data_IF_075240880126
#
_entry.id   IF_075240880126
#
_cell.length_a   1.000
_cell.length_b   1.000
_cell.length_c   1.000
_cell.angle_alpha   90.00
_cell.angle_beta   90.00
_cell.angle_gamma   90.00
#
_symmetry.space_group_name_H-M   'P 1'
#
loop_
_entity.id
_entity.type
_entity.pdbx_description
1 polymer ?
#
# COMPACT_ATOMS: atom_id res chain seq x y z
N UNK A 1 -25.91 -24.34 42.63
CA UNK A 1 -25.49 -23.44 43.97
C UNK A 1 -23.85 -23.39 43.86
N UNK A 2 -23.24 -22.37 44.26
CA UNK A 2 -22.55 -21.74 43.14
C UNK A 2 -21.58 -21.31 43.76
N UNK A 3 -20.23 -20.37 42.55
CA UNK A 3 -19.02 -19.05 43.05
C UNK A 3 -17.67 -19.23 41.90
N UNK A 4 -18.17 -18.27 41.13
CA UNK A 4 -17.79 -16.93 40.85
C UNK A 4 -15.97 -16.75 41.00
N UNK A 5 -15.01 -16.17 39.80
CA UNK A 5 -15.60 -15.14 38.79
C UNK A 5 -14.91 -15.27 37.59
N UNK A 6 -15.39 -15.27 36.65
CA UNK A 6 -14.44 -14.46 35.34
C UNK A 6 -15.10 -13.14 35.10
N UNK A 7 -14.31 -12.02 35.42
CA UNK A 7 -14.52 -11.02 34.80
C UNK A 7 -14.29 -10.77 33.52
N UNK A 8 -15.05 -10.73 32.78
CA UNK A 8 -15.39 -9.91 31.79
C UNK A 8 -15.98 -8.48 31.74
N UNK A 9 -15.08 -7.60 31.06
CA UNK A 9 -15.54 -6.04 31.41
C UNK A 9 -15.91 -5.90 29.71
N UNK A 10 -17.46 -6.34 29.81
CA UNK A 10 -18.06 -5.85 28.93
C UNK A 10 -18.45 -3.93 29.54
N UNK A 11 -18.75 -2.72 28.73
CA UNK A 11 -19.54 -1.62 29.26
C UNK A 11 -18.49 -0.39 28.89
N UNK A 12 -18.65 -0.19 27.77
CA UNK A 12 -19.67 1.25 27.01
C UNK A 12 -20.12 0.80 25.81
N UNK A 13 -21.52 1.03 25.98
CA UNK A 13 -22.15 0.93 24.10
C UNK A 13 -21.89 2.38 24.21
N UNK A 14 -21.13 2.34 23.17
CA UNK A 14 -21.55 4.07 22.55
C UNK A 14 -21.70 3.83 21.01
N UNK A 15 -23.12 3.75 21.34
CA UNK A 15 -23.77 4.49 19.94
C UNK A 15 -22.51 4.94 18.74
N UNK A 16 -22.40 3.88 17.89
CA UNK A 16 -21.57 3.95 16.50
C UNK A 16 -22.94 5.43 15.85
N UNK A 17 -22.34 6.99 15.20
CA UNK A 17 -23.49 7.00 14.92
C UNK A 17 -23.39 6.70 13.29
N UNK A 18 -24.17 6.23 13.19
CA UNK A 18 -24.46 6.39 11.83
C UNK A 18 -24.77 7.32 10.89
N UNK A 19 -23.81 7.51 10.23
CA UNK A 19 -23.60 8.83 9.36
C UNK A 19 -22.99 7.87 8.51
N UNK A 20 -23.51 7.88 7.34
CA UNK A 20 -24.61 7.85 6.29
C UNK A 20 -24.89 6.91 5.86
N UNK A 21 -26.37 6.75 5.76
CA UNK A 21 -27.33 5.82 5.22
C UNK A 21 -28.61 6.16 5.42
N UNK A 22 -29.05 7.37 4.99
CA UNK A 22 -30.74 7.60 4.87
C UNK A 22 -30.78 9.19 4.15
N UNK A 23 -31.14 9.29 3.14
CA UNK A 23 -31.17 10.59 2.05
C UNK A 23 -31.40 10.35 1.05
N UNK A 24 -32.09 9.10 0.10
CA UNK A 24 -32.31 8.69 -0.86
C UNK A 24 -33.48 10.01 -0.94
N UNK A 25 -33.46 11.02 -1.37
CA UNK A 25 -34.50 11.87 -2.48
C UNK A 25 -33.82 12.89 -3.02
N UNK A 26 -34.37 12.75 -4.25
CA UNK A 26 -33.64 13.34 -5.30
C UNK A 26 -33.35 14.93 -5.02
N UNK A 27 -32.64 16.25 -5.16
CA UNK A 27 -33.25 16.86 -5.64
C UNK A 27 -32.07 16.72 -7.26
N UNK A 28 -32.67 16.75 -8.62
CA UNK A 28 -32.44 17.46 -9.77
C UNK A 28 -31.24 17.79 -10.09
N UNK A 29 -29.58 16.99 -9.54
CA UNK A 29 -28.41 17.73 -9.73
C UNK A 29 -28.02 17.80 -10.86
N UNK A 30 -28.28 19.17 -11.44
CA UNK A 30 -28.15 19.77 -12.81
C UNK A 30 -26.42 19.70 -12.81
N UNK A 31 -26.27 18.14 -13.52
CA UNK A 31 -24.66 18.63 -13.70
C UNK A 31 -24.07 19.87 -14.79
N UNK A 32 -23.54 20.75 -14.09
CA UNK A 32 -23.32 22.03 -15.01
C UNK A 32 -22.60 20.84 -16.56
N UNK A 33 -22.80 20.78 -17.66
CA UNK A 33 -21.72 20.31 -18.66
C UNK A 33 -20.30 21.04 -18.42
N UNK A 34 -19.24 20.61 -18.17
CA UNK A 34 -17.59 21.27 -18.11
C UNK A 34 -18.31 21.91 -19.16
N UNK A 35 -17.99 23.13 -18.79
CA UNK A 35 -17.25 23.94 -19.75
C UNK A 35 -16.29 23.86 -20.23
N UNK A 36 -15.92 23.45 -21.82
CA UNK A 36 -15.10 23.34 -22.47
C UNK A 36 -13.75 23.77 -22.29
N UNK A 37 -13.12 23.12 -21.08
CA UNK A 37 -11.67 23.26 -20.59
C UNK A 37 -10.77 23.89 -22.05
N UNK A 38 -10.12 24.84 -21.68
CA UNK A 38 -9.04 25.59 -22.83
C UNK A 38 -8.20 24.42 -23.40
N UNK A 39 -7.86 23.22 -22.13
CA UNK A 39 -6.57 22.69 -22.79
C UNK A 39 -7.22 20.94 -22.04
N UNK A 40 -6.94 20.36 -22.31
CA UNK A 40 -7.14 18.54 -22.14
C UNK A 40 -5.86 17.84 -22.02
N UNK A 41 -5.77 16.66 -21.17
CA UNK A 41 -4.71 16.07 -20.64
C UNK A 41 -4.69 14.71 -20.63
N UNK A 42 -4.82 14.00 -21.70
CA UNK A 42 -5.41 12.08 -21.10
C UNK A 42 -4.28 11.56 -20.08
N UNK A 43 -3.02 11.48 -20.04
CA UNK A 43 -2.78 10.99 -18.78
C UNK A 43 -1.90 12.09 -18.34
N UNK A 44 -1.92 11.88 -16.94
CA UNK A 44 -0.53 12.84 -15.83
C UNK A 44 0.10 11.96 -15.07
N UNK A 45 0.95 12.19 -14.73
CA UNK A 45 1.95 11.05 -13.40
C UNK A 45 2.46 12.59 -12.49
N UNK A 46 2.15 12.41 -11.17
CA UNK A 46 2.46 13.62 -10.19
C UNK A 46 3.49 12.54 -9.06
N UNK A 47 4.82 13.64 -9.69
CA UNK A 47 6.06 13.25 -8.49
C UNK A 47 7.18 14.65 -8.26
N UNK A 48 7.38 14.73 -6.67
CA UNK A 48 8.21 15.81 -6.70
C UNK A 48 9.28 16.44 -7.07
N UNK A 49 9.90 15.68 -7.90
CA UNK A 49 11.34 16.19 -8.34
C UNK A 49 11.56 14.97 -10.04
N UNK A 50 11.50 15.77 -11.08
CA UNK A 50 11.25 15.18 -12.33
C UNK A 50 12.59 14.93 -13.16
N UNK A 51 13.55 15.29 -12.41
CA UNK A 51 15.34 14.80 -12.82
C UNK A 51 16.18 14.13 -11.51
N UNK A 52 15.26 13.51 -10.77
CA UNK A 52 15.65 12.64 -10.11
C UNK A 52 15.66 11.49 -10.47
N UNK A 53 16.70 10.63 -10.55
CA UNK A 53 16.93 9.33 -11.42
C UNK A 53 15.86 8.56 -10.99
N UNK A 54 15.32 8.49 -9.90
CA UNK A 54 14.23 7.88 -9.73
C UNK A 54 12.88 7.76 -10.12
N UNK A 55 12.43 6.88 -11.35
CA UNK A 55 10.86 7.28 -11.85
C UNK A 55 11.07 7.49 -13.36
N UNK A 56 12.54 8.54 -13.49
CA UNK A 56 12.98 8.78 -14.95
C UNK A 56 12.66 7.65 -16.36
N UNK A 57 13.12 6.29 -16.04
CA UNK A 57 12.86 5.36 -16.79
C UNK A 57 11.18 5.38 -16.93
N UNK A 58 10.10 4.93 -15.93
CA UNK A 58 9.06 4.77 -16.00
C UNK A 58 8.24 6.10 -16.74
N UNK A 59 8.71 7.52 -16.44
CA UNK A 59 8.25 8.82 -17.26
C UNK A 59 8.30 8.43 -18.59
N UNK A 60 9.85 8.56 -18.79
CA UNK A 60 9.89 7.96 -20.62
C UNK A 60 9.07 6.90 -21.20
N UNK A 61 9.07 5.65 -20.23
CA UNK A 61 7.97 5.06 -20.88
C UNK A 61 7.00 5.36 -20.68
N UNK A 62 6.03 5.99 -20.27
CA UNK A 62 4.61 6.68 -20.36
C UNK A 62 4.73 7.63 -21.68
N UNK A 63 5.62 8.57 -21.52
CA UNK A 63 5.94 9.17 -22.66
C UNK A 63 5.90 8.72 -23.73
N UNK A 64 6.33 7.56 -24.44
CA UNK A 64 6.80 7.07 -24.85
C UNK A 64 5.23 6.06 -25.77
N UNK A 65 4.80 5.50 -25.08
CA UNK A 65 3.78 4.53 -24.95
C UNK A 65 2.47 5.57 -25.47
N UNK A 66 2.56 6.99 -24.63
CA UNK A 66 1.07 8.20 -24.99
C UNK A 66 1.24 8.73 -26.61
N UNK A 67 2.66 9.32 -27.02
CA UNK A 67 3.41 9.48 -28.22
C UNK A 67 2.67 8.39 -28.91
N UNK A 68 3.09 7.44 -28.96
CA UNK A 68 2.78 6.50 -30.27
C UNK A 68 1.07 6.12 -30.31
N UNK A 69 0.34 6.60 -29.55
CA UNK A 69 -1.11 6.25 -29.28
C UNK A 69 -1.95 7.78 -29.49
N UNK A 70 -1.51 9.08 -29.81
CA UNK A 70 -1.59 9.93 -29.88
C UNK A 70 -2.18 11.16 -28.34
N UNK A 71 -1.75 10.23 -27.27
CA UNK A 71 -2.26 10.78 -26.12
C UNK A 71 -1.46 12.02 -25.38
N UNK A 72 -2.10 12.75 -25.31
CA UNK A 72 -1.21 14.25 -24.17
C UNK A 72 -0.86 13.38 -23.01
N UNK A 73 0.31 13.60 -22.99
CA UNK A 73 1.22 13.27 -21.19
C UNK A 73 1.61 14.49 -21.04
N UNK A 74 1.81 14.62 -19.82
CA UNK A 74 2.07 15.83 -18.62
C UNK A 74 3.01 15.01 -17.57
N UNK A 75 4.61 15.41 -16.62
CA UNK A 75 4.55 15.42 -15.71
C UNK A 75 4.30 16.26 -14.75
N UNK A 76 3.77 15.88 -13.53
CA UNK A 76 3.09 17.26 -12.86
C UNK A 76 4.07 17.09 -11.49
N UNK A 77 4.85 18.35 -10.76
CA UNK A 77 6.13 18.38 -10.15
C UNK A 77 5.87 19.75 -9.21
N UNK A 78 7.10 19.99 -8.17
CA UNK A 78 7.09 20.93 -7.73
C UNK A 78 6.23 22.08 -7.64
N UNK A 79 7.28 22.58 -9.13
CA UNK A 79 7.23 23.27 -9.87
C UNK A 79 5.87 24.19 -10.13
N UNK A 80 5.14 22.79 -10.88
CA UNK A 80 3.82 22.85 -11.37
C UNK A 80 2.39 22.49 -10.58
N UNK A 81 2.91 21.41 -9.53
CA UNK A 81 1.42 21.10 -8.85
C UNK A 81 0.31 22.73 -8.86
N UNK A 82 0.84 23.26 -7.95
CA UNK A 82 -0.02 24.78 -7.62
C UNK A 82 -0.59 25.38 -9.04
N UNK A 83 0.42 25.27 -9.75
CA UNK A 83 -0.59 26.21 -11.03
C UNK A 83 -1.43 25.09 -11.82
N UNK A 84 -1.26 24.00 -12.34
CA UNK A 84 -2.63 23.06 -12.02
C UNK A 84 -3.29 23.22 -11.96
N UNK A 85 -3.48 22.80 -9.98
CA UNK A 85 -3.98 23.05 -9.67
C UNK A 85 -5.25 24.15 -9.39
N UNK A 86 -4.50 25.64 -9.84
CA UNK A 86 -5.15 26.72 -9.94
C UNK A 86 -5.95 26.69 -11.32
N UNK A 87 -5.57 25.84 -11.94
CA UNK A 87 -6.04 25.79 -14.11
C UNK A 87 -6.95 24.60 -13.57
N UNK A 88 -7.12 23.74 -13.29
CA UNK A 88 -8.49 22.47 -13.01
C UNK A 88 -9.44 23.16 -12.45
N UNK A 89 -9.43 23.91 -11.46
CA UNK A 89 -10.27 24.42 -10.83
C UNK A 89 -11.03 25.94 -10.98
N UNK A 90 -10.66 26.60 -12.05
CA UNK A 90 -10.66 27.49 -13.20
C UNK A 90 -11.42 27.07 -14.49
N UNK A 91 -11.39 26.11 -14.33
CA UNK A 91 -11.99 24.95 -15.69
C UNK A 91 -11.03 25.42 -17.19
N UNK A 92 -9.60 25.73 -16.38
CA UNK A 92 -9.04 26.19 -18.21
C UNK A 92 -8.14 24.75 -18.04
N UNK A 93 -8.29 24.03 -17.36
CA UNK A 93 -7.72 22.32 -17.40
C UNK A 93 -8.61 20.88 -17.05
N UNK A 94 -8.65 19.86 -17.65
CA UNK A 94 -9.18 18.63 -17.88
C UNK A 94 -8.13 17.77 -17.66
N UNK A 95 -8.11 16.61 -16.81
CA UNK A 95 -7.26 15.53 -16.74
C UNK A 95 -8.13 14.43 -16.53
N UNK A 96 -8.03 13.58 -17.99
CA UNK A 96 -8.29 12.16 -18.02
C UNK A 96 -8.31 11.29 -16.99
N UNK A 97 -7.12 10.66 -16.64
CA UNK A 97 -6.20 9.73 -15.84
C UNK A 97 -5.22 10.18 -15.37
N UNK A 98 -4.96 9.96 -14.16
CA UNK A 98 -3.73 10.23 -12.87
C UNK A 98 -3.39 9.49 -12.70
N UNK A 99 -1.75 9.45 -12.60
CA UNK A 99 -0.72 8.22 -11.25
C UNK A 99 -0.40 8.98 -10.55
N UNK A 100 -0.88 8.60 -9.56
CA UNK A 100 -0.39 9.20 -8.56
C UNK A 100 0.90 8.75 -7.30
N UNK A 101 2.54 9.29 -7.53
CA UNK A 101 3.47 8.94 -6.81
C UNK A 101 3.81 9.49 -5.96
N UNK A 102 3.27 11.03 -5.55
CA UNK A 102 3.87 11.45 -4.40
C UNK A 102 2.59 11.95 -2.65
N UNK A 103 1.10 11.99 -3.27
CA UNK A 103 0.25 12.47 -2.58
C UNK A 103 0.73 11.44 -0.79
N UNK A 104 0.90 12.60 -0.41
CA UNK A 104 0.82 12.21 1.50
C UNK A 104 -0.11 12.85 2.36
N UNK A 105 -1.37 12.03 2.30
CA UNK A 105 -2.75 11.79 2.60
C UNK A 105 -2.63 12.45 3.81
N UNK A 106 -1.72 12.04 4.99
CA UNK A 106 -1.68 12.51 6.18
C UNK A 106 -1.37 14.49 7.01
N UNK A 107 -0.68 14.70 5.49
CA UNK A 107 -0.28 16.30 5.86
C UNK A 107 -1.24 16.97 5.26
N UNK A 108 -1.64 17.76 6.29
CA UNK A 108 -3.02 18.79 6.06
C UNK A 108 -2.36 19.73 4.47
N UNK A 109 -3.05 19.80 3.44
CA UNK A 109 -3.32 20.54 2.48
C UNK A 109 -1.93 20.36 1.44
N UNK A 110 -1.94 18.57 1.71
CA UNK A 110 -0.56 18.73 0.70
C UNK A 110 -1.28 18.82 -0.98
N UNK A 111 -0.01 18.98 -1.55
CA UNK A 111 -0.60 19.78 -3.18
C UNK A 111 -0.92 18.45 -3.76
N UNK A 112 -0.40 17.11 -3.75
CA UNK A 112 -0.52 16.28 -4.47
C UNK A 112 -1.65 15.74 -4.03
N UNK A 113 -2.15 15.27 -2.86
CA UNK A 113 -3.54 14.67 -2.57
C UNK A 113 -4.64 15.37 -2.81
N UNK A 114 -4.37 17.33 -2.87
CA UNK A 114 -5.37 18.09 -3.37
C UNK A 114 -5.83 17.63 -4.93
N UNK A 115 -4.60 17.52 -5.69
CA UNK A 115 -4.01 17.24 -7.14
C UNK A 115 -5.39 16.24 -7.24
N UNK A 116 -5.05 15.20 -6.65
CA UNK A 116 -5.61 13.70 -6.61
C UNK A 116 -6.95 13.97 -6.19
N UNK A 117 -7.69 14.84 -5.45
CA UNK A 117 -9.13 15.07 -5.33
C UNK A 117 -9.62 16.22 -6.09
N UNK A 118 -9.06 17.15 -6.67
CA UNK A 118 -9.49 17.89 -7.88
C UNK A 118 -9.45 17.62 -8.81
N UNK A 119 -9.23 16.69 -9.32
CA UNK A 119 -9.14 15.50 -10.68
C UNK A 119 -10.06 14.78 -10.55
N UNK A 120 -10.24 14.39 -9.53
CA UNK A 120 -11.65 13.67 -9.32
C UNK A 120 -13.23 14.20 -9.45
N UNK A 121 -12.72 15.31 -8.59
CA UNK A 121 -14.25 15.90 -8.03
C UNK A 121 -14.68 16.68 -9.75
N UNK A 122 -13.60 16.84 -10.15
CA UNK A 122 -13.69 17.52 -12.46
C UNK A 122 -13.87 16.15 -13.08
N UNK A 123 -14.40 15.15 -12.87
CA UNK A 123 -14.82 13.79 -13.19
C UNK A 123 -13.62 13.34 -13.90
N UNK A 124 -12.35 13.36 -14.02
CA UNK A 124 -10.82 12.75 -13.84
C UNK A 124 -11.16 11.53 -13.12
N UNK A 125 -9.95 10.98 -13.46
CA UNK A 125 -9.80 9.27 -12.80
C UNK A 125 -8.67 9.37 -11.72
N UNK A 126 -8.44 9.00 -10.76
CA UNK A 126 -7.15 9.29 -10.36
C UNK A 126 -7.11 7.55 -10.23
N UNK A 127 -5.46 7.12 -10.66
CA UNK A 127 -5.95 5.71 -10.48
C UNK A 127 -6.54 4.84 -9.38
N UNK A 128 -5.73 5.00 -8.15
CA UNK A 128 -6.53 5.40 -6.84
C UNK A 128 -7.48 6.06 -6.58
N UNK A 129 -8.75 5.55 -6.60
CA UNK A 129 -9.76 6.98 -5.61
C UNK A 129 -9.32 7.58 -4.12
N UNK A 130 -9.11 8.77 -4.35
CA UNK A 130 -8.85 9.40 -3.10
C UNK A 130 -9.10 9.02 -2.02
N UNK A 131 -10.40 9.33 -1.63
CA UNK A 131 -10.90 8.30 -0.43
C UNK A 131 -10.40 7.08 0.15
N UNK A 132 -9.94 6.08 -0.85
CA UNK A 132 -9.66 4.88 -0.53
C UNK A 132 -8.46 4.87 -0.20
N UNK A 133 -7.39 5.35 -1.25
CA UNK A 133 -6.15 5.94 -1.15
C UNK A 133 -5.51 6.55 0.38
N UNK A 134 -6.37 7.29 1.13
CA UNK A 134 -6.51 8.10 2.06
C UNK A 134 -6.59 7.18 3.30
N UNK A 135 -7.95 6.29 3.42
CA UNK A 135 -7.96 5.40 4.04
C UNK A 135 -6.65 4.22 4.32
N UNK A 136 -6.08 3.89 3.18
CA UNK A 136 -5.90 2.39 3.00
C UNK A 136 -4.45 2.45 3.04
N UNK A 137 -3.57 3.66 2.95
CA UNK A 137 -2.19 3.77 2.72
C UNK A 137 -1.94 3.90 4.51
N UNK A 138 -2.89 4.50 5.48
CA UNK A 138 -2.95 4.17 7.08
C UNK A 138 -3.04 3.18 7.39
N UNK A 139 -1.66 2.63 7.77
CA UNK A 139 -1.39 0.76 7.80
C UNK A 139 -1.79 0.47 9.03
N UNK A 140 -2.42 1.80 10.56
CA UNK A 140 -3.20 1.10 11.38
C UNK A 140 -4.61 0.99 11.18
N UNK A 141 -5.12 1.72 10.19
CA UNK A 141 -6.31 1.12 9.54
C UNK A 141 -6.61 -0.15 9.05
N UNK A 142 -5.76 -0.14 7.95
CA UNK A 142 -5.77 -1.24 6.75
C UNK A 142 -5.59 -2.32 7.75
N UNK A 143 -4.65 -2.74 8.96
CA UNK A 143 -4.27 -3.62 9.43
C UNK A 143 -5.65 -4.21 10.23
N UNK A 144 -6.56 -3.36 10.68
CA UNK A 144 -7.55 -3.20 11.10
C UNK A 144 -8.69 -4.19 10.46
N UNK A 145 -8.49 -3.39 8.98
CA UNK A 145 -9.46 -4.26 8.06
C UNK A 145 -8.98 -5.68 8.30
N UNK A 146 -8.08 -6.07 7.25
CA UNK A 146 -7.36 -6.80 7.42
C UNK A 146 -7.74 -8.26 8.42
N UNK A 147 -7.33 -7.50 9.53
CA UNK A 147 -7.45 -8.55 10.96
C UNK A 147 -9.03 -9.02 11.05
N UNK A 148 -10.35 -7.64 10.76
CA UNK A 148 -11.68 -8.36 10.71
C UNK A 148 -12.22 -9.13 9.73
N UNK A 149 -11.34 -9.65 8.38
CA UNK A 149 -11.61 -10.29 7.51
C UNK A 149 -10.94 -11.86 7.85
N UNK A 150 -10.17 -11.58 9.03
CA UNK A 150 -9.04 -13.11 8.89
C UNK A 150 -8.07 -13.10 8.03
N UNK A 151 -7.89 -11.75 7.76
CA UNK A 151 -6.26 -11.88 6.71
C UNK A 151 -5.33 -11.90 7.63
N UNK A 152 -4.50 -13.01 7.33
CA UNK A 152 -3.31 -12.87 8.25
C UNK A 152 -2.34 -11.85 8.09
N UNK A 153 -2.36 -11.23 9.48
CA UNK A 153 -1.47 -10.22 9.89
C UNK A 153 -0.57 -10.57 10.90
N UNK A 154 0.55 -9.68 11.30
CA UNK A 154 1.13 -9.84 12.60
C UNK A 154 0.48 -9.76 13.52
N UNK A 155 0.50 -9.95 14.88
CA UNK A 155 0.19 -9.44 15.69
C UNK A 155 0.65 -8.24 16.39
N UNK A 156 0.04 -7.05 16.20
CA UNK A 156 -0.20 -5.64 16.68
C UNK A 156 -0.15 -4.58 17.54
N UNK A 157 0.38 -4.27 18.47
CA UNK A 157 -0.54 -3.30 19.34
C UNK A 157 -0.59 -1.98 18.68
N UNK A 158 -1.92 -1.74 18.42
CA UNK A 158 -1.97 -0.02 17.73
C UNK A 158 -2.10 1.16 18.77
N UNK A 159 -1.19 1.92 18.91
CA UNK A 159 -1.33 3.29 19.20
C UNK A 159 -1.66 4.43 18.34
N UNK A 160 -3.09 5.01 19.15
CA UNK A 160 -3.56 6.23 18.26
C UNK A 160 -2.88 7.18 19.27
N UNK A 161 -2.88 8.35 18.37
CA UNK A 161 -2.69 9.82 19.29
C UNK A 161 -3.68 10.08 20.15
N UNK A 162 -5.20 9.98 20.07
CA UNK A 162 -5.63 10.19 21.09
C UNK A 162 -6.04 9.48 22.47
N UNK A 163 -5.25 7.99 22.47
CA UNK A 163 -4.75 6.87 23.49
C UNK A 163 -3.81 7.19 23.81
N UNK A 164 -2.93 7.95 23.86
CA UNK A 164 -1.15 7.44 24.03
C UNK A 164 -1.09 7.99 25.48
N UNK A 165 -1.61 8.85 25.88
CA UNK A 165 -1.57 9.14 27.25
C UNK A 165 -2.04 8.02 28.51
N UNK A 166 -3.03 6.88 27.98
CA UNK A 166 -3.29 5.65 28.56
C UNK A 166 -2.18 4.65 28.18
N UNK A 167 -1.08 4.86 27.48
CA UNK A 167 -0.39 3.84 27.12
C UNK A 167 0.45 3.94 28.15
N UNK A 168 0.63 3.26 29.40
CA UNK A 168 1.49 2.65 30.27
C UNK A 168 2.32 2.00 30.12
N UNK A 169 3.84 2.12 30.91
CA UNK A 169 4.26 0.74 30.49
C UNK A 169 4.07 -0.61 31.42
N UNK A 170 3.03 -0.41 32.02
CA UNK A 170 2.34 -2.09 32.67
C UNK A 170 1.64 -2.28 31.60
N UNK A 171 0.43 -1.55 30.42
CA UNK A 171 0.33 -2.06 29.50
C UNK A 171 0.98 -2.45 28.22
N UNK A 172 1.64 -1.90 28.10
CA UNK A 172 3.28 -1.88 27.40
C UNK A 172 3.29 -3.56 27.37
N UNK A 173 4.03 -3.38 29.09
CA UNK A 173 4.80 -5.23 29.36
C UNK A 173 3.63 -6.07 29.37
N UNK A 174 2.38 -6.02 29.55
CA UNK A 174 0.98 -6.75 29.28
C UNK A 174 1.12 -7.37 27.81
N UNK A 175 0.94 -6.26 27.09
CA UNK A 175 1.02 -6.96 25.21
C UNK A 175 2.41 -7.77 25.11
N UNK A 176 3.29 -6.98 25.49
CA UNK A 176 4.85 -8.23 25.22
C UNK A 176 4.82 -9.04 26.00
N UNK A 177 4.15 -9.53 26.71
CA UNK A 177 4.18 -10.86 27.62
C UNK A 177 2.87 -11.43 27.68
N UNK A 178 1.96 -11.14 26.19
CA UNK A 178 0.09 -11.79 26.02
C UNK A 178 0.42 -12.90 25.47
N UNK A 179 1.53 -13.58 25.27
CA UNK A 179 1.78 -14.62 24.17
C UNK A 179 1.60 -15.79 25.01
N UNK A 180 0.89 -16.97 25.03
CA UNK A 180 0.94 -18.21 25.46
C UNK A 180 2.35 -18.75 24.85
N UNK A 181 3.55 -18.81 24.53
CA UNK A 181 4.30 -19.45 23.68
C UNK A 181 5.58 -19.02 23.62
N UNK A 182 6.56 -19.25 22.48
CA UNK A 182 8.30 -18.46 22.78
C UNK A 182 7.88 -16.89 22.22
N UNK A 183 8.77 -16.17 23.49
CA UNK A 183 8.50 -14.43 23.08
C UNK A 183 8.98 -14.52 21.22
N UNK A 184 8.56 -13.76 20.33
CA UNK A 184 8.66 -13.48 19.18
C UNK A 184 10.44 -12.81 19.56
N UNK A 185 11.09 -12.89 18.35
CA UNK A 185 12.27 -12.40 17.88
C UNK A 185 12.66 -11.35 18.17
N UNK A 186 11.69 -10.38 17.60
CA UNK A 186 12.01 -9.00 17.92
C UNK A 186 10.34 -8.56 17.61
N UNK A 187 10.46 -7.10 17.21
CA UNK A 187 9.65 -6.34 17.17
C UNK A 187 9.80 -4.98 16.15
N UNK A 188 8.38 -4.70 15.38
CA UNK A 188 9.00 -3.44 14.55
C UNK A 188 7.52 -2.05 14.58
N UNK A 189 8.27 -1.40 15.23
CA UNK A 189 7.66 0.12 15.46
C UNK A 189 7.53 0.39 14.19
N UNK A 190 6.22 0.85 13.64
CA UNK A 190 6.48 1.93 12.19
C UNK A 190 5.30 2.64 12.81
N UNK A 191 5.37 3.69 12.01
CA UNK A 191 4.67 4.76 11.59
C UNK A 191 3.52 4.19 11.01
N UNK A 192 2.11 4.73 11.32
CA UNK A 192 0.94 4.43 10.36
C UNK A 192 0.97 4.89 8.88
N UNK A 193 1.60 6.03 8.82
CA UNK A 193 1.48 6.58 7.57
C UNK A 193 2.91 7.20 7.32
N UNK A 194 3.21 7.22 6.06
CA UNK A 194 4.93 6.69 5.70
C UNK A 194 5.17 5.82 4.57
N UNK A 195 6.28 6.21 3.63
CA UNK A 195 6.85 5.45 3.24
C UNK A 195 8.54 5.13 2.96
N UNK A 196 9.03 4.04 2.29
CA UNK A 196 10.59 3.67 2.04
C UNK A 196 11.44 3.35 3.62
N UNK A 197 10.48 2.92 4.19
CA UNK A 197 11.25 2.11 5.17
C UNK A 197 11.41 3.43 6.74
N UNK A 198 11.26 4.55 6.23
CA UNK A 198 11.09 5.52 7.16
C UNK A 198 10.13 6.02 8.55
N UNK A 199 10.52 5.51 9.60
CA UNK A 199 10.09 5.79 11.01
C UNK A 199 9.84 3.98 10.88
N UNK A 200 10.34 3.06 10.69
CA UNK A 200 10.63 1.93 10.80
C UNK A 200 11.86 1.57 11.91
N UNK A 201 11.73 1.21 13.53
CA UNK A 201 12.48 0.70 14.15
C UNK A 201 12.67 -1.04 14.75
N UNK A 202 13.40 -0.93 14.64
CA UNK A 202 13.36 -2.77 15.13
C UNK A 202 13.91 -2.91 16.37
N UNK A 203 13.58 -3.71 17.38
CA UNK A 203 13.75 -3.72 18.80
C UNK A 203 13.88 -4.98 18.77
N UNK A 204 14.88 -6.32 19.41
CA UNK A 204 15.57 -7.19 19.62
C UNK A 204 14.12 -7.96 21.20
N UNK A 205 13.70 -8.68 21.22
CA UNK A 205 13.00 -9.22 22.21
C UNK A 205 13.85 -9.58 23.45
N UNK A 206 14.87 -9.64 23.12
CA UNK A 206 15.53 -10.36 24.35
C UNK A 206 16.52 -8.62 25.10
N UNK A 207 16.08 -7.91 24.62
CA UNK A 207 16.66 -6.14 24.97
C UNK A 207 16.29 -6.19 26.60
N UNK A 208 17.44 -5.91 27.48
CA UNK A 208 17.04 -5.85 29.07
C UNK A 208 16.81 -4.18 28.36
N UNK A 209 15.42 -3.57 28.63
CA UNK A 209 15.09 -2.19 28.30
C UNK A 209 14.12 -2.21 27.33
N UNK A 210 13.23 -2.86 26.95
CA UNK A 210 12.95 -3.41 25.01
C UNK A 210 11.28 -1.95 25.91
N UNK A 211 10.78 -2.20 27.12
CA UNK A 211 10.09 -1.02 26.97
C UNK A 211 9.92 -0.12 27.21
N UNK A 212 11.09 0.69 27.76
CA UNK A 212 11.80 2.00 28.22
C UNK A 212 11.88 2.35 26.54
N UNK A 213 12.40 1.76 25.56
CA UNK A 213 13.10 2.28 24.50
C UNK A 213 12.16 2.21 23.58
N UNK A 214 10.86 1.60 23.62
CA UNK A 214 10.00 1.91 22.85
C UNK A 214 9.21 2.98 23.37
N UNK A 215 9.01 2.99 24.89
CA UNK A 215 8.21 4.24 25.14
C UNK A 215 9.20 5.58 24.51
N UNK A 216 10.47 5.48 25.11
CA UNK A 216 11.29 6.94 24.70
C UNK A 216 10.70 7.03 22.56
N UNK A 217 10.99 5.84 21.77
CA UNK A 217 10.82 6.72 20.70
C UNK A 217 9.75 7.06 20.17
N UNK A 218 8.53 6.10 20.54
CA UNK A 218 6.81 7.28 21.11
C UNK A 218 6.57 8.47 21.47
N UNK A 219 7.36 8.76 22.28
CA UNK A 219 7.46 10.32 23.15
C UNK A 219 8.51 11.17 22.01
N UNK A 220 9.28 10.75 21.25
CA UNK A 220 9.67 11.68 20.07
C UNK A 220 8.82 12.31 18.81
N UNK A 221 8.11 11.04 18.88
CA UNK A 221 7.08 11.09 17.88
C UNK A 221 5.91 12.08 18.38
N UNK A 222 5.41 13.00 17.41
CA UNK A 222 4.18 13.92 17.47
C UNK A 222 3.30 13.38 16.46
N UNK A 223 1.66 13.02 16.56
CA UNK A 223 0.80 13.72 15.52
C UNK A 223 0.30 12.53 14.51
N UNK A 224 1.13 11.23 14.48
CA UNK A 224 0.79 9.60 13.82
C UNK A 224 0.29 8.97 14.94
N UNK A 225 0.23 7.88 14.37
CA UNK A 225 -0.69 6.45 15.07
C UNK A 225 0.64 5.14 14.53
N UNK A 226 0.63 4.38 15.54
CA UNK A 226 2.30 3.51 15.13
C UNK A 226 1.30 2.29 15.40
N UNK A 227 2.38 1.81 14.67
CA UNK A 227 1.83 -0.11 14.84
C UNK A 227 3.11 -1.01 15.63
N UNK A 228 3.29 -1.21 16.88
CA UNK A 228 3.75 -2.34 17.47
C UNK A 228 3.55 -3.49 17.03
N UNK A 229 4.33 -4.22 15.94
CA UNK A 229 4.07 -5.56 15.40
C UNK A 229 5.41 -6.59 15.45
N UNK A 230 5.08 -7.87 16.01
CA UNK A 230 5.58 -8.98 15.84
C UNK A 230 6.55 -8.94 15.13
N UNK A 231 7.36 -9.81 15.06
CA UNK A 231 8.17 -9.74 13.64
C UNK A 231 7.52 -11.34 13.12
N UNK A 232 7.30 -11.43 12.54
CA UNK A 232 7.01 -13.14 11.81
C UNK A 232 8.57 -13.70 11.35
N UNK A 233 8.54 -14.80 12.06
CA UNK A 233 9.73 -15.65 11.56
C UNK A 233 8.94 -16.58 10.07
N UNK A 234 9.70 -16.88 9.25
CA UNK A 234 10.33 -17.04 7.89
C UNK A 234 10.88 -18.26 7.57
N UNK A 235 10.29 -19.31 6.78
CA UNK A 235 11.59 -20.04 6.16
C UNK A 235 12.19 -19.62 5.02
N UNK A 236 13.15 -19.65 4.77
CA UNK A 236 14.31 -20.22 3.32
C UNK A 236 13.49 -21.34 2.56
N UNK A 237 13.39 -21.39 1.57
CA UNK A 237 13.12 -22.13 0.00
C UNK A 237 14.02 -22.12 -1.06
N UNK A 238 14.70 -23.38 -1.33
CA UNK A 238 15.11 -23.26 -2.45
C UNK A 238 13.94 -23.01 -3.65
N UNK A 239 14.57 -22.36 -4.77
CA UNK A 239 13.60 -21.22 -6.01
C UNK A 239 14.63 -22.27 -7.07
N UNK A 240 15.59 -22.36 -7.00
CA UNK A 240 16.15 -23.24 -7.97
C UNK A 240 17.55 -23.72 -7.63
N UNK A 241 18.00 -24.71 -8.25
CA UNK A 241 19.22 -25.44 -7.81
C UNK A 241 20.54 -24.46 -6.86
N UNK A 242 20.76 -24.59 -5.76
CA UNK A 242 21.75 -23.70 -5.04
C UNK A 242 21.04 -22.44 -4.45
N UNK A 243 19.80 -22.13 -5.13
CA UNK A 243 19.16 -20.67 -5.00
C UNK A 243 18.01 -20.70 -4.16
N UNK A 244 18.65 -20.26 -2.27
CA UNK A 244 17.69 -20.28 -1.82
C UNK A 244 17.13 -18.49 -1.63
N UNK A 245 15.92 -18.55 -1.09
CA UNK A 245 15.10 -17.06 -0.67
C UNK A 245 14.18 -17.30 0.39
N UNK A 246 14.09 -16.44 1.84
CA UNK A 246 13.08 -16.34 2.43
C UNK A 246 11.71 -15.92 1.41
N UNK A 247 10.74 -16.90 2.33
CA UNK A 247 9.48 -17.44 2.05
C UNK A 247 9.02 -16.17 2.40
N UNK A 248 9.26 -15.18 1.14
CA UNK A 248 8.94 -13.96 1.40
C UNK A 248 8.87 -13.02 -0.02
N UNK A 249 7.44 -12.65 -0.52
CA UNK A 249 7.50 -12.28 -1.82
C UNK A 249 6.35 -10.48 -1.67
N UNK A 250 6.80 -9.88 -2.55
CA UNK A 250 6.15 -8.74 -2.80
C UNK A 250 5.37 -8.89 -4.27
N UNK A 251 4.18 -8.46 -4.28
CA UNK A 251 3.35 -8.35 -5.04
C UNK A 251 2.98 -6.73 -5.64
N UNK A 252 3.66 -6.90 -6.74
CA UNK A 252 2.20 -5.17 -7.16
C UNK A 252 1.03 -5.36 -8.17
N UNK A 253 0.40 -5.07 -7.83
CA UNK A 253 -1.39 -5.15 -8.03
C UNK A 253 -1.42 -4.21 -9.35
N UNK A 254 -1.53 -4.11 -10.69
CA UNK A 254 -1.47 -2.97 -11.22
C UNK A 254 -3.38 -3.32 -12.22
N UNK A 255 -4.15 -2.41 -12.29
CA UNK A 255 -4.93 -2.62 -12.40
C UNK A 255 -6.07 -3.89 -11.90
N UNK A 256 -6.59 -5.03 -12.92
CA UNK A 256 -6.47 -5.94 -12.38
C UNK A 256 -5.74 -7.91 -12.76
N UNK A 257 -4.38 -6.87 -12.66
CA UNK A 257 -2.89 -7.79 -12.79
C UNK A 257 -2.40 -7.83 -11.83
N UNK A 258 -2.02 -9.29 -11.34
CA UNK A 258 -0.94 -9.15 -9.87
C UNK A 258 0.60 -9.82 -10.60
N UNK A 259 1.52 -8.79 -10.33
CA UNK A 259 2.79 -9.32 -10.81
C UNK A 259 3.56 -9.61 -9.55
N UNK A 260 3.72 -11.15 -9.34
CA UNK A 260 4.46 -11.47 -8.03
C UNK A 260 5.88 -12.00 -8.00
N UNK A 261 6.44 -11.54 -7.10
CA UNK A 261 8.46 -11.47 -7.01
C UNK A 261 8.80 -12.00 -5.72
N UNK A 262 9.66 -13.40 -6.03
CA UNK A 262 10.28 -13.36 -4.40
C UNK A 262 11.30 -12.21 -4.47
N UNK A 263 10.70 -11.58 -2.67
CA UNK A 263 11.21 -10.56 -3.02
C UNK A 263 12.61 -10.48 -1.44
N UNK A 264 13.21 -9.80 -1.59
CA UNK A 264 14.20 -8.97 -0.16
C UNK A 264 14.58 -7.91 -0.58
N UNK A 265 14.72 -7.43 0.68
CA UNK A 265 15.35 -5.62 0.87
C UNK A 265 16.65 -6.01 0.31
N UNK A 266 16.84 -4.79 -0.30
CA UNK A 266 18.08 -4.73 -1.66
C UNK A 266 19.42 -4.77 -0.65
N UNK A 267 19.04 -4.11 0.65
CA UNK A 267 20.17 -3.73 1.55
C UNK A 267 20.89 -5.44 2.12
N UNK A 268 20.21 -6.52 1.70
CA UNK A 268 20.27 -7.90 2.21
C UNK A 268 20.58 -8.94 0.73
N UNK A 269 20.73 -8.45 0.19
CA UNK A 269 21.17 -8.71 -0.87
C UNK A 269 22.69 -9.04 -1.12
N UNK A 270 22.99 -10.17 -1.62
CA UNK A 270 24.43 -10.37 -1.84
C UNK A 270 24.87 -9.71 -2.81
N UNK A 271 26.18 -9.46 -3.30
CA UNK A 271 26.68 -8.48 -4.55
C UNK A 271 26.37 -9.28 -5.28
N UNK A 272 25.66 -9.27 -6.74
CA UNK A 272 25.44 -9.35 -7.90
C UNK A 272 23.55 -10.45 -7.58
N UNK A 273 23.24 -10.22 -6.62
CA UNK A 273 21.63 -10.42 -6.47
C UNK A 273 20.34 -9.65 -6.44
N UNK A 274 19.62 -10.14 -6.71
CA UNK A 274 18.40 -9.01 -7.37
C UNK A 274 17.71 -9.15 -6.31
N UNK A 275 16.97 -7.75 -5.62
CA UNK A 275 15.81 -7.83 -4.58
C UNK A 275 14.55 -8.44 -5.38
N UNK A 276 14.52 -8.25 -6.86
CA UNK A 276 12.85 -8.72 -7.59
C UNK A 276 13.47 -9.91 -8.15
N UNK A 277 12.92 -11.31 -7.66
CA UNK A 277 12.99 -12.24 -8.81
C UNK A 277 11.50 -12.60 -9.05
N UNK A 278 10.96 -12.40 -10.59
CA UNK A 278 9.69 -13.06 -10.96
C UNK A 278 9.02 -14.02 -10.22
N UNK A 279 8.39 -14.30 -9.41
CA UNK A 279 7.28 -15.68 -9.72
C UNK A 279 7.00 -16.45 -10.66
N UNK A 280 7.38 -17.43 -10.79
CA UNK A 280 6.64 -17.98 -12.24
C UNK A 280 5.27 -18.97 -12.16
N UNK A 281 4.78 -19.14 -12.81
CA UNK A 281 3.49 -19.89 -12.58
C UNK A 281 3.74 -21.41 -12.53
N UNK A 282 4.93 -22.09 -13.10
CA UNK A 282 5.28 -23.27 -12.37
C UNK A 282 5.79 -23.39 -10.87
N UNK A 283 7.13 -22.39 -10.47
CA UNK A 283 6.96 -22.35 -8.48
C UNK A 283 5.58 -22.18 -8.32
N UNK A 284 4.48 -21.35 -8.86
CA UNK A 284 3.27 -21.43 -8.07
C UNK A 284 2.69 -22.71 -8.33
N UNK A 285 2.94 -23.29 -8.75
CA UNK A 285 2.10 -25.12 -9.03
C UNK A 285 3.00 -26.01 -8.12
N UNK A 286 4.36 -25.57 -8.19
CA UNK A 286 5.32 -26.97 -7.61
C UNK A 286 5.11 -26.48 -6.22
N UNK A 287 5.30 -25.25 -5.90
CA UNK A 287 5.58 -24.52 -4.59
C UNK A 287 3.51 -24.18 -3.56
N UNK A 288 2.62 -24.86 -4.40
CA UNK A 288 1.65 -24.48 -4.12
C UNK A 288 1.43 -23.28 -3.50
N UNK A 289 1.99 -22.17 -3.90
CA UNK A 289 1.34 -20.54 -3.64
C UNK A 289 0.32 -19.53 -4.47
N UNK A 290 -0.55 -21.04 -4.68
CA UNK A 290 -2.01 -20.29 -4.92
C UNK A 290 -2.51 -19.20 -3.77
N UNK A 291 -2.64 -20.18 -2.75
CA UNK A 291 -2.98 -19.46 -1.40
C UNK A 291 -2.23 -17.70 -1.53
N UNK A 292 -1.22 -17.17 -1.73
CA UNK A 292 -0.63 -16.04 -2.24
C UNK A 292 -0.98 -15.07 -2.78
N UNK A 293 -1.57 -15.44 -4.28
CA UNK A 293 -2.46 -14.76 -5.11
C UNK A 293 -3.67 -14.50 -4.56
N UNK A 294 -4.21 -15.77 -3.99
CA UNK A 294 -5.40 -15.51 -3.38
C UNK A 294 -6.05 -14.24 -2.78
N UNK A 295 -4.87 -14.75 -1.24
CA UNK A 295 -4.63 -13.43 -0.57
C UNK A 295 -4.62 -11.87 -1.48
N UNK A 296 -3.39 -11.65 -2.56
CA UNK A 296 -3.39 -10.58 -3.03
C UNK A 296 -4.78 -10.14 -3.84
N UNK A 297 -5.49 -10.96 -4.65
CA UNK A 297 -6.64 -10.78 -5.07
C UNK A 297 -7.50 -10.24 -4.27
N UNK A 298 -7.94 -10.42 -2.94
CA UNK A 298 -8.62 -10.12 -1.93
C UNK A 298 -8.39 -8.81 -1.26
N UNK A 299 -6.47 -8.75 -1.24
CA UNK A 299 -6.67 -7.19 -0.77
C UNK A 299 -7.11 -6.23 -1.69
N UNK A 300 -6.71 -6.07 -2.96
CA UNK A 300 -7.14 -5.69 -4.27
C UNK A 300 -8.73 -5.42 -4.03
N UNK A 301 -9.88 -6.01 -3.76
CA UNK A 301 -10.95 -6.65 -3.76
C UNK A 301 -11.53 -5.34 -2.41
N UNK A 302 -10.66 -6.13 -1.07
CA UNK A 302 -10.91 -4.91 -0.19
C UNK A 302 -10.51 -3.60 0.06
N UNK A 303 -9.44 -3.31 -1.03
CA UNK A 303 -9.06 -1.80 -0.88
C UNK A 303 -9.67 -0.84 -1.64
N UNK A 304 -9.85 -1.64 -3.26
CA UNK A 304 -10.51 -0.96 -4.47
C UNK A 304 -9.28 -0.14 -4.61
N UNK A 305 -8.42 -0.45 -4.80
CA UNK A 305 -7.26 0.23 -5.38
C UNK A 305 -6.78 -0.33 -6.28
N UNK A 306 -6.45 -0.10 -7.79
CA UNK A 306 -6.12 -0.07 -9.22
C UNK A 306 -4.54 -0.48 -8.86
N UNK A 307 -3.90 -0.07 -7.81
CA UNK A 307 -2.85 0.37 -7.77
C UNK A 307 -1.87 0.25 -6.63
N UNK A 308 -1.24 -0.93 -5.89
CA UNK A 308 -0.75 -0.88 -4.64
C UNK A 308 0.68 -1.98 -5.18
N UNK A 309 1.32 -2.52 -4.13
CA UNK A 309 2.32 -3.09 -3.73
C UNK A 309 1.99 -3.95 -2.31
N UNK A 310 2.19 -4.85 -2.50
CA UNK A 310 1.74 -5.44 -0.61
C UNK A 310 3.29 -6.79 -0.96
N UNK A 311 3.15 -7.05 0.66
CA UNK A 311 4.88 -7.43 1.39
C UNK A 311 4.05 -8.74 1.68
N UNK A 312 4.43 -9.85 1.70
CA UNK A 312 3.20 -11.35 2.20
C UNK A 312 4.77 -12.01 2.22
N UNK A 313 4.77 -12.83 3.56
CA UNK A 313 5.61 -13.60 3.91
C UNK A 313 4.43 -15.37 4.54
N UNK A 314 5.68 -16.33 4.66
CA UNK A 314 4.98 -17.60 5.10
C UNK A 314 5.21 -17.47 6.60
N UNK A 315 4.63 -17.45 7.55
CA UNK A 315 5.01 -17.67 9.13
C UNK A 315 5.39 -18.99 9.11
N UNK A 316 7.10 -19.09 9.96
CA UNK A 316 6.78 -20.69 10.72
C UNK A 316 6.16 -20.90 12.08
N UNK A 317 5.29 -20.10 12.73
CA UNK A 317 4.87 -19.90 13.89
C UNK A 317 2.88 -19.80 13.63
N UNK A 318 2.02 -20.20 14.11
CA UNK A 318 0.79 -20.04 14.06
C UNK A 318 0.34 -19.10 13.97
N UNK A 319 -0.38 -17.93 13.00
CA UNK A 319 -0.81 -16.56 13.12
C UNK A 319 -2.06 -17.07 12.50
N UNK A 320 -3.02 -16.36 12.72
CA UNK A 320 -4.62 -16.66 12.10
C UNK A 320 -4.64 -16.43 10.83
N UNK A 321 -4.72 -17.28 10.15
CA UNK A 321 -5.16 -16.09 8.69
C UNK A 321 -5.79 -17.74 7.61
N UNK A 322 -6.60 -17.20 6.87
CA UNK A 322 -7.56 -18.40 6.04
C UNK A 322 -6.60 -18.69 4.63
N UNK A 323 -5.39 -17.91 4.41
CA UNK A 323 -5.20 -18.31 3.16
C UNK A 323 -3.67 -19.25 3.93
N UNK A 324 -3.34 -20.31 3.14
CA UNK A 324 -2.47 -21.30 4.37
C UNK A 324 -2.37 -22.09 3.10
N UNK A 325 -0.17 -22.36 3.13
CA UNK A 325 0.44 -23.15 2.15
C UNK A 325 1.02 -24.11 2.76
N UNK A 326 0.30 -25.36 1.91
CA UNK A 326 0.94 -26.86 2.61
C UNK A 326 2.16 -26.87 2.07
N UNK A 327 3.41 -26.62 2.67
CA UNK A 327 4.68 -26.67 1.99
C UNK A 327 5.61 -28.08 1.41
N UNK A 328 6.99 -28.14 1.39
CA UNK A 328 6.84 -29.30 0.58
C UNK A 328 7.79 -30.15 1.74
N UNK A 329 8.14 -29.89 3.13
CA UNK A 329 8.37 -30.17 3.70
C UNK A 329 7.06 -30.86 5.09
N UNK A 330 6.03 -30.61 4.18
CA UNK A 330 5.04 -31.01 4.69
C UNK A 330 4.14 -30.56 5.92
N UNK A 331 4.63 -29.37 6.55
CA UNK A 331 4.04 -28.37 7.40
C UNK A 331 3.69 -27.42 6.75
N UNK A 332 2.21 -26.67 7.63
CA UNK A 332 0.83 -26.08 7.26
C UNK A 332 1.68 -24.28 7.71
N UNK A 333 1.84 -24.00 6.62
CA UNK A 333 2.03 -22.54 6.91
C UNK A 333 1.20 -21.16 6.69
N UNK A 334 0.70 -20.01 7.34
CA UNK A 334 0.26 -19.53 7.54
C UNK A 334 0.78 -18.37 6.46
N UNK A 335 0.00 -17.26 5.16
CA UNK A 335 0.10 -16.31 4.72
C UNK A 335 -0.02 -15.21 5.27
N UNK A 336 0.70 -14.14 5.39
CA UNK A 336 0.62 -12.71 6.38
C UNK A 336 1.23 -11.89 5.68
N UNK A 337 0.30 -11.14 5.61
CA UNK A 337 0.92 -9.97 5.01
C UNK A 337 1.43 -9.09 6.06
N UNK A 338 2.74 -8.66 5.79
CA UNK A 338 3.75 -7.93 6.73
C UNK A 338 4.27 -6.02 6.13
N UNK A 339 3.99 -6.13 5.00
CA UNK A 339 3.00 -4.87 4.73
C UNK A 339 1.89 -4.71 3.54
N UNK A 340 1.34 -3.74 3.93
CA UNK A 340 -0.72 -3.86 3.28
C UNK A 340 -0.89 -3.06 1.67
N UNK A 341 -0.92 -1.96 1.92
CA UNK A 341 -1.17 -1.27 0.56
C UNK A 341 0.00 -0.24 0.72
N UNK A 342 1.16 -0.28 0.10
CA UNK A 342 2.06 0.20 -0.40
C UNK A 342 1.58 1.47 -1.90
N UNK A 343 0.92 2.49 -1.91
CA UNK A 343 0.68 2.89 -3.43
C UNK A 343 1.51 3.25 -3.88
N UNK A 344 2.05 4.21 -3.49
CA UNK A 344 3.49 4.83 -4.43
C UNK A 344 4.67 3.41 -4.45
N UNK A 345 4.28 2.59 -5.42
CA UNK A 345 5.31 1.32 -5.63
C UNK A 345 6.44 1.77 -6.38
N UNK A 346 7.54 0.66 -6.23
CA UNK A 346 8.96 0.77 -7.11
C UNK A 346 8.49 0.81 -8.41
N UNK A 347 8.89 1.71 -8.97
CA UNK A 347 8.83 1.72 -10.53
C UNK A 347 9.83 2.28 -11.66
N UNK A 348 11.10 2.16 -10.65
CA UNK A 348 12.87 2.19 -11.08
C UNK A 348 13.01 0.56 -12.19
N UNK A 349 14.00 0.56 -12.48
CA UNK A 349 14.53 -0.34 -13.42
C UNK A 349 15.20 -1.39 -12.69
N UNK A 350 15.09 -2.59 -13.03
CA UNK A 350 16.74 -3.05 -11.89
C UNK A 350 17.73 -3.06 -12.79
N UNK A 351 18.13 -2.74 -14.21
CA UNK A 351 18.96 -2.41 -14.91
C UNK A 351 19.63 -1.01 -14.49
N UNK A 352 19.29 -0.67 -13.82
CA UNK A 352 19.66 0.75 -12.75
C UNK A 352 20.07 0.57 -11.08
N UNK A 353 18.67 -0.05 -10.80
CA UNK A 353 19.11 -0.32 -9.27
C UNK A 353 18.49 -1.46 -9.46
N UNK A 354 19.48 -2.92 -8.26
CA UNK A 354 19.67 -3.87 -8.23
C UNK A 354 18.57 -4.31 -7.45
N UNK A 355 17.57 -3.26 -6.30
CA UNK A 355 16.36 -3.24 -5.55
C UNK A 355 15.10 -2.90 -6.22
N UNK A 356 15.02 -2.73 -7.49
CA UNK A 356 14.20 -2.50 -8.17
C UNK A 356 12.81 -3.93 -8.86
N UNK A 357 12.67 -3.34 -9.24
CA UNK A 357 11.56 -4.72 -10.66
C UNK A 357 12.24 -4.96 -11.71
N UNK A 358 12.34 -5.90 -12.73
CA UNK A 358 12.61 -6.07 -13.95
C UNK A 358 12.16 -4.94 -14.63
N UNK A 359 13.15 -4.51 -15.11
CA UNK A 359 13.13 -3.53 -16.45
C UNK A 359 11.43 -3.98 -17.76
N UNK A 360 11.20 -5.17 -17.77
CA UNK A 360 10.57 -5.28 -18.73
C UNK A 360 8.51 -5.60 -18.10
N UNK A 361 8.93 -6.01 -16.63
CA UNK A 361 7.62 -5.46 -15.93
C UNK A 361 7.53 -3.42 -15.60
N UNK A 362 8.35 -3.04 -15.52
CA UNK A 362 7.83 -1.41 -15.12
C UNK A 362 7.67 -1.26 -16.31
N UNK A 363 8.30 -1.64 -17.85
CA UNK A 363 7.87 -1.24 -18.84
C UNK A 363 6.49 -1.66 -19.48
N UNK A 364 5.97 -2.89 -18.96
CA UNK A 364 4.50 -3.43 -18.80
C UNK A 364 3.35 -2.62 -18.25
N UNK A 365 4.02 -1.89 -17.47
CA UNK A 365 2.82 -1.23 -16.14
C UNK A 365 2.85 -0.25 -16.83
N UNK A 366 3.66 0.51 -17.65
CA UNK A 366 3.29 1.65 -18.42
C UNK A 366 2.61 1.45 -19.65
N UNK A 367 2.47 0.30 -20.05
CA UNK A 367 1.56 0.52 -21.40
C UNK A 367 0.49 -0.40 -20.45
N UNK A 368 0.07 -0.90 -19.73
CA UNK A 368 -0.99 -0.49 -18.75
C UNK A 368 -1.92 0.41 -18.74
N UNK A 369 -1.15 1.50 -18.06
CA UNK A 369 -2.09 2.81 -17.82
C UNK A 369 -2.08 3.27 -18.63
N UNK A 370 -1.30 3.47 -20.00
CA UNK A 370 -1.91 4.02 -21.16
C UNK A 370 -2.38 3.19 -22.12
N UNK A 371 -2.76 2.14 -22.25
CA UNK A 371 -4.20 1.44 -22.49
C UNK A 371 -5.42 1.99 -21.46
N UNK A 372 -4.77 2.19 -20.06
CA UNK A 372 -6.63 2.41 -19.65
C UNK A 372 -6.68 4.05 -20.16
N UNK A 373 -6.02 4.53 -20.22
CA UNK A 373 -5.63 6.36 -20.39
C UNK A 373 -6.39 6.22 -21.98
N UNK A 374 -6.07 5.67 -22.76
CA UNK A 374 -6.82 5.33 -24.37
C UNK A 374 -8.25 4.87 -24.17
N UNK A 375 -8.97 3.94 -23.11
CA UNK A 375 -9.94 3.51 -22.94
C UNK A 375 -10.93 5.20 -22.69
N UNK A 376 -10.47 5.36 -21.81
CA UNK A 376 -11.18 6.70 -21.29
C UNK A 376 -10.95 7.45 -22.19
N UNK A 377 -10.15 7.97 -22.79
CA UNK A 377 -10.37 8.67 -23.90
C UNK A 377 -11.47 8.64 -24.86
N UNK A 378 -11.26 7.27 -25.16
CA UNK A 378 -12.82 6.59 -26.65
C UNK A 378 -14.05 6.56 -25.49
N UNK A 379 -14.10 6.64 -24.32
CA UNK A 379 -15.17 6.70 -23.96
C UNK A 379 -15.72 8.12 -23.50
N UNK A 380 -14.52 8.91 -23.29
CA UNK A 380 -15.63 10.15 -23.24
C UNK A 380 -14.49 10.83 -23.80
N UNK A 381 -14.76 11.23 -24.93
CA UNK A 381 -14.43 12.09 -26.02
C UNK A 381 -14.95 13.65 -25.87
N UNK A 382 -13.95 14.37 -25.14
CA UNK A 382 -13.69 15.41 -24.97
C UNK A 382 -13.61 16.22 -26.33
N UNK A 383 -14.42 16.38 -26.97
CA UNK A 383 -14.63 17.43 -28.19
C UNK A 383 -13.18 17.16 -29.10
N UNK A 384 -12.85 16.27 -29.97
CA UNK A 384 -11.71 16.41 -30.89
C UNK A 384 -11.58 17.37 -32.18
N UNK A 385 -12.52 18.48 -31.80
CA UNK A 385 -12.98 19.48 -32.57
C UNK A 385 -12.77 20.75 -32.15
N UNK A 386 -11.60 21.30 -32.37
CA UNK A 386 -10.87 22.62 -32.84
C UNK A 386 -10.00 22.79 -34.05
#
# INVERSE_FOLDING_TARGET
MPGQDREFVEGISGNFPRLFSQGLNDPEETAIPPAMAEKHLDLTISLPRPGHTSFAAFAAFLARECSQRNLSFQVIHDGTVVETLRNLRAGMLTIGYHLDFFSLWHIPRDPYAELAQTIQDQGGIPVNPPARARALTDKANAHGELFRKGLGVPDTLIMRPQNRDDLTAPALNRFLQKRLGAPPRGYFLKTANGFGGKGLTYFRAAEDMLTSAIMQTLREARDDAYLLQTEIEYPFVEIAPGVHRPAYWRIIHCLEESFPFWWKPAEFCRPGEMSYLPLTPEQVRQMRLQPLLDYSQELAELGGLDWFSTELCLAEEPVPSRHQVRCLDGKIRPVVAIDYFNDQCHVDVQSRWHGAPPDAIVEALARKFVGKALALARLFPQNLAA
#
